data_IF_786663000996
#
_entry.id   IF_786663000996
#
_cell.length_a   1.000
_cell.length_b   1.000
_cell.length_c   1.000
_cell.angle_alpha   90.00
_cell.angle_beta   90.00
_cell.angle_gamma   90.00
#
_symmetry.space_group_name_H-M   'P 1'
#
loop_
_entity.id
_entity.type
_entity.pdbx_description
1 polymer ?
#
# COMPACT_ATOMS: atom_id res chain seq x y z
N UNK A 1 -25.37 36.70 -34.04
CA UNK A 1 -24.89 35.72 -33.67
C UNK A 1 -23.79 36.09 -32.89
N UNK A 2 -22.86 37.02 -32.40
CA UNK A 2 -21.83 37.00 -31.92
C UNK A 2 -22.17 37.31 -30.28
N UNK A 3 -23.23 37.55 -29.68
CA UNK A 3 -24.14 37.57 -28.55
C UNK A 3 -24.67 36.51 -27.93
N UNK A 4 -24.97 35.41 -29.37
CA UNK A 4 -25.90 34.19 -28.73
C UNK A 4 -24.64 33.27 -27.99
N UNK A 5 -23.37 33.15 -28.48
CA UNK A 5 -22.40 31.97 -28.65
C UNK A 5 -21.97 32.51 -27.21
N UNK A 6 -21.79 33.92 -26.71
CA UNK A 6 -21.33 34.43 -25.52
C UNK A 6 -22.44 33.65 -24.45
N UNK A 7 -24.22 33.90 -24.48
CA UNK A 7 -24.81 33.72 -23.64
C UNK A 7 -24.49 32.07 -23.16
N UNK A 8 -24.64 31.29 -24.18
CA UNK A 8 -24.06 30.09 -24.03
C UNK A 8 -23.46 29.79 -23.27
N UNK A 9 -22.28 30.09 -23.78
CA UNK A 9 -20.90 29.86 -23.11
C UNK A 9 -20.64 30.53 -21.51
N UNK A 10 -21.94 31.60 -21.03
CA UNK A 10 -22.04 31.61 -19.73
C UNK A 10 -23.03 30.90 -19.13
N UNK A 11 -23.82 30.51 -19.68
CA UNK A 11 -25.09 29.29 -19.14
C UNK A 11 -24.10 27.93 -18.86
N UNK A 12 -23.48 27.37 -19.36
CA UNK A 12 -22.34 26.61 -19.61
C UNK A 12 -21.11 26.55 -18.24
N UNK A 13 -21.03 27.39 -17.82
CA UNK A 13 -20.26 28.23 -16.93
C UNK A 13 -20.99 27.69 -15.57
N UNK A 14 -22.08 28.59 -15.35
CA UNK A 14 -22.86 28.84 -14.34
C UNK A 14 -23.78 27.16 -14.02
N UNK A 15 -23.94 26.50 -15.75
CA UNK A 15 -24.26 25.38 -14.85
C UNK A 15 -23.05 24.37 -14.01
N UNK A 16 -21.82 24.23 -14.44
CA UNK A 16 -20.75 23.33 -14.43
C UNK A 16 -20.49 23.91 -12.75
N UNK A 17 -20.37 25.38 -12.79
CA UNK A 17 -20.34 25.55 -11.17
C UNK A 17 -20.84 25.51 -10.48
N UNK A 18 -22.73 25.24 -10.78
CA UNK A 18 -23.59 25.01 -9.65
C UNK A 18 -23.62 23.15 -9.46
N UNK A 19 -23.48 22.92 -10.70
CA UNK A 19 -23.09 21.12 -10.33
C UNK A 19 -21.81 20.89 -9.38
N UNK A 20 -20.60 21.76 -9.65
CA UNK A 20 -19.86 21.26 -8.50
C UNK A 20 -20.28 21.74 -6.69
N UNK A 21 -21.00 22.85 -7.00
CA UNK A 21 -21.19 23.39 -5.91
C UNK A 21 -22.61 22.24 -5.12
N UNK A 22 -23.31 21.59 -6.07
CA UNK A 22 -24.69 21.07 -5.63
C UNK A 22 -23.97 19.71 -5.40
N UNK A 23 -23.33 18.97 -6.04
CA UNK A 23 -22.62 17.37 -5.48
C UNK A 23 -22.10 17.92 -4.28
N UNK A 24 -21.61 19.01 -3.34
CA UNK A 24 -21.28 19.03 -2.15
C UNK A 24 -22.91 19.09 -1.27
N UNK A 25 -23.64 19.52 -1.53
CA UNK A 25 -24.76 19.55 -0.76
C UNK A 25 -25.80 18.30 -0.49
N UNK A 26 -25.83 17.59 -1.64
CA UNK A 26 -26.78 16.71 -1.95
C UNK A 26 -26.57 14.93 -1.02
N UNK A 27 -24.82 15.09 -0.54
CA UNK A 27 -24.24 13.96 0.25
C UNK A 27 -23.76 14.20 1.02
N UNK A 28 -24.33 14.90 2.36
CA UNK A 28 -24.20 15.34 3.78
C UNK A 28 -24.71 14.10 5.07
N UNK A 29 -25.54 13.62 4.46
CA UNK A 29 -26.30 12.41 5.60
C UNK A 29 -25.62 10.74 5.38
N UNK A 30 -24.87 10.71 4.33
CA UNK A 30 -23.82 9.53 4.40
C UNK A 30 -22.82 9.50 4.22
N UNK A 31 -21.56 9.67 5.10
CA UNK A 31 -19.96 9.69 4.97
C UNK A 31 -19.60 10.24 3.85
N UNK A 32 -18.55 11.46 4.64
CA UNK A 32 -17.33 11.71 4.89
C UNK A 32 -16.57 12.02 3.32
N UNK A 33 -17.65 12.93 2.19
CA UNK A 33 -17.23 12.89 0.93
C UNK A 33 -16.85 14.93 0.50
N UNK A 34 -16.08 15.37 1.26
CA UNK A 34 -16.05 17.00 1.16
C UNK A 34 -15.24 16.74 -0.52
N UNK A 35 -16.03 17.12 -1.54
CA UNK A 35 -15.52 17.40 -2.72
C UNK A 35 -15.46 18.73 -2.73
N UNK A 36 -14.59 19.52 -1.74
CA UNK A 36 -13.74 20.91 -2.17
C UNK A 36 -13.30 20.43 -3.01
N UNK A 37 -13.63 20.81 -4.72
CA UNK A 37 -12.96 20.98 -5.15
C UNK A 37 -12.93 22.19 -5.90
N UNK A 38 -11.51 22.94 -5.92
CA UNK A 38 -11.12 24.55 -6.03
C UNK A 38 -11.37 24.43 -8.06
N UNK A 39 -11.43 25.43 -8.41
CA UNK A 39 -12.08 26.37 -10.09
C UNK A 39 -10.78 26.54 -9.85
N UNK A 40 -9.77 25.52 -10.72
CA UNK A 40 -9.01 25.92 -11.44
C UNK A 40 -8.99 25.40 -13.01
N UNK A 41 -10.06 24.85 -13.62
CA UNK A 41 -10.20 24.90 -15.20
C UNK A 41 -10.69 26.11 -16.19
N UNK A 42 -9.36 25.92 -16.76
CA UNK A 42 -9.22 26.53 -17.87
C UNK A 42 -10.68 27.02 -18.54
N UNK A 43 -11.74 28.00 -18.58
CA UNK A 43 -12.94 28.24 -19.02
C UNK A 43 -13.25 28.61 -20.69
N UNK A 44 -12.41 27.94 -21.35
CA UNK A 44 -12.55 27.07 -22.71
C UNK A 44 -13.78 26.67 -23.03
N UNK A 45 -14.37 26.67 -24.36
CA UNK A 45 -15.90 25.94 -24.20
C UNK A 45 -14.80 24.48 -24.81
N UNK A 46 -14.10 24.09 -25.20
CA UNK A 46 -13.46 23.14 -25.63
C UNK A 46 -13.17 22.09 -24.48
N UNK A 47 -12.41 22.77 -23.27
CA UNK A 47 -12.33 22.76 -21.91
C UNK A 47 -13.22 22.32 -21.42
N UNK A 48 -14.72 23.00 -21.24
CA UNK A 48 -15.69 23.04 -20.52
C UNK A 48 -16.36 21.57 -21.39
N UNK A 49 -16.79 21.14 -22.64
CA UNK A 49 -16.76 20.00 -23.22
C UNK A 49 -16.30 18.96 -22.25
N UNK A 50 -14.89 19.13 -22.36
CA UNK A 50 -13.82 17.71 -22.46
C UNK A 50 -13.94 17.80 -20.84
N UNK A 51 -14.21 18.50 -19.81
CA UNK A 51 -14.68 18.25 -18.32
C UNK A 51 -15.76 17.43 -18.28
N UNK A 52 -16.75 18.34 -19.13
CA UNK A 52 -18.28 17.34 -19.07
C UNK A 52 -18.55 15.83 -19.29
N UNK A 53 -17.69 16.06 -20.69
CA UNK A 53 -17.59 14.37 -20.83
C UNK A 53 -16.85 13.30 -19.49
N UNK A 54 -15.85 14.16 -19.32
CA UNK A 54 -14.59 13.74 -18.13
C UNK A 54 -15.48 12.91 -17.13
N UNK A 55 -16.57 13.88 -16.37
CA UNK A 55 -17.30 13.66 -15.11
C UNK A 55 -18.61 12.84 -15.69
N UNK A 56 -18.90 12.57 -16.96
CA UNK A 56 -20.08 11.79 -17.64
C UNK A 56 -19.97 10.36 -16.71
N UNK A 57 -20.82 10.07 -16.58
CA UNK A 57 -21.24 8.63 -15.38
C UNK A 57 -20.46 7.26 -16.25
N UNK A 58 -20.48 7.24 -17.81
CA UNK A 58 -20.13 5.97 -18.54
C UNK A 58 -18.45 6.52 -18.41
N UNK A 59 -18.02 7.82 -18.25
CA UNK A 59 -16.55 7.58 -18.52
C UNK A 59 -16.08 7.18 -16.91
N UNK A 60 -16.57 8.28 -16.10
CA UNK A 60 -15.90 7.21 -14.68
C UNK A 60 -16.12 6.44 -14.20
N UNK A 61 -17.11 5.94 -14.57
CA UNK A 61 -17.15 4.02 -14.23
C UNK A 61 -16.30 3.01 -15.09
N UNK A 62 -16.08 3.69 -16.13
CA UNK A 62 -15.08 3.00 -17.19
C UNK A 62 -14.08 3.10 -16.56
N UNK A 63 -13.40 3.50 -16.40
CA UNK A 63 -12.06 4.11 -15.44
C UNK A 63 -11.98 3.39 -13.99
N UNK A 64 -13.24 3.01 -12.93
CA UNK A 64 -13.42 2.80 -11.79
C UNK A 64 -12.96 1.42 -12.03
N UNK A 65 -13.46 0.86 -13.84
CA UNK A 65 -14.26 -0.63 -13.84
C UNK A 65 -12.53 -0.91 -14.44
N UNK A 66 -11.60 -0.11 -14.99
CA UNK A 66 -10.07 -0.26 -15.49
C UNK A 66 -9.29 -0.22 -13.97
N UNK A 67 -9.41 0.20 -12.75
CA UNK A 67 -8.70 0.17 -11.89
C UNK A 67 -8.86 -0.95 -10.99
N UNK A 68 -10.52 -1.76 -11.01
CA UNK A 68 -10.70 -2.80 -10.39
C UNK A 68 -10.37 -4.23 -11.00
N UNK A 69 -10.28 -4.30 -12.54
CA UNK A 69 -9.49 -4.88 -13.18
C UNK A 69 -8.03 -4.90 -12.83
N UNK A 70 -7.43 -3.96 -13.16
CA UNK A 70 -5.71 -4.14 -12.61
C UNK A 70 -5.44 -4.94 -11.34
N UNK A 71 -6.67 -4.54 -9.93
CA UNK A 71 -6.70 -5.18 -8.85
C UNK A 71 -6.51 -6.40 -8.74
N UNK A 72 -7.54 -6.88 -9.80
CA UNK A 72 -7.94 -8.29 -9.65
C UNK A 72 -7.34 -9.02 -10.53
N UNK A 73 -6.52 -8.80 -11.55
CA UNK A 73 -5.42 -9.46 -12.65
C UNK A 73 -4.42 -10.26 -12.00
N UNK A 74 -3.64 -10.04 -10.55
CA UNK A 74 -3.29 -10.36 -10.02
C UNK A 74 -3.51 -12.13 -9.37
N UNK A 75 -4.74 -11.97 -9.31
CA UNK A 75 -5.40 -13.42 -8.75
C UNK A 75 -4.66 -14.46 -10.21
N UNK A 76 -4.88 -13.57 -11.20
CA UNK A 76 -4.77 -14.27 -12.39
C UNK A 76 -3.44 -14.98 -12.76
N UNK A 77 -2.49 -13.87 -12.43
CA UNK A 77 -0.72 -14.13 -12.75
C UNK A 77 -0.48 -15.03 -12.03
N UNK A 78 0.95 -15.47 -12.27
CA UNK A 78 2.04 -16.02 -11.26
C UNK A 78 2.13 -14.90 -10.23
N UNK A 79 2.19 -15.60 -8.99
CA UNK A 79 1.81 -16.69 -8.52
C UNK A 79 -0.14 -17.16 -8.71
N UNK A 80 -0.44 -17.97 -9.21
CA UNK A 80 -2.12 -18.13 -9.09
C UNK A 80 -2.78 -18.51 -7.49
N UNK A 81 -3.48 -17.65 -7.42
CA UNK A 81 -4.62 -17.80 -6.34
C UNK A 81 -5.57 -19.00 -6.79
N UNK A 82 -5.71 -19.45 -7.98
CA UNK A 82 -6.48 -19.86 -8.33
C UNK A 82 -6.71 -21.67 -7.60
N UNK A 83 -6.36 -21.66 -6.54
CA UNK A 83 -6.53 -23.13 -5.88
C UNK A 83 -7.61 -23.40 -4.74
N UNK A 84 -8.03 -24.55 -4.69
CA UNK A 84 -9.51 -24.63 -4.13
C UNK A 84 -8.83 -24.44 -2.47
N UNK A 85 -7.81 -25.12 -2.42
CA UNK A 85 -6.88 -25.01 -0.74
C UNK A 85 -5.40 -24.06 -0.83
N UNK A 86 -4.81 -23.56 0.02
CA UNK A 86 -4.17 -23.15 0.35
C UNK A 86 -2.67 -24.00 0.98
N UNK A 87 -3.04 -24.87 1.41
CA UNK A 87 -1.98 -26.33 2.28
C UNK A 87 -0.82 -26.97 1.20
N UNK A 88 0.25 -26.31 1.57
CA UNK A 88 1.56 -26.52 1.13
C UNK A 88 2.04 -27.91 0.95
N UNK A 89 1.31 -29.01 1.79
CA UNK A 89 1.88 -30.58 1.61
C UNK A 89 0.67 -31.34 0.51
N UNK A 90 -0.20 -30.08 0.23
CA UNK A 90 -1.16 -30.75 -1.18
C UNK A 90 -0.65 -30.84 -2.72
N UNK A 91 0.18 -29.58 -2.76
CA UNK A 91 1.03 -29.22 -3.39
C UNK A 91 0.14 -29.11 -5.11
N UNK A 92 -1.33 -28.46 -4.81
CA UNK A 92 -2.03 -27.94 -5.91
C UNK A 92 -1.41 -27.84 -7.35
N UNK A 93 -1.29 -28.11 -8.53
CA UNK A 93 -1.04 -28.04 -9.58
C UNK A 93 -1.95 -26.47 -9.84
N UNK A 94 -1.18 -25.48 -9.90
CA UNK A 94 -1.55 -23.79 -10.42
C UNK A 94 -2.04 -24.34 -11.66
N UNK A 95 -3.08 -22.79 -12.07
CA UNK A 95 -3.30 -22.93 -13.55
C UNK A 95 -2.11 -21.73 -14.11
N UNK A 96 -1.88 -22.33 -15.08
CA UNK A 96 -0.90 -21.25 -16.24
C UNK A 96 -1.88 -20.14 -17.35
N UNK A 97 -1.79 -19.60 -17.25
CA UNK A 97 -2.77 -18.97 -18.28
C UNK A 97 -1.53 -18.17 -19.33
N UNK A 98 -1.95 -18.76 -20.86
CA UNK A 98 -0.93 -18.43 -21.68
C UNK A 98 -0.27 -17.06 -21.39
N UNK A 99 1.11 -16.86 -21.78
CA UNK A 99 1.59 -15.41 -22.27
C UNK A 99 1.18 -14.33 -22.82
N UNK A 100 0.53 -13.45 -22.37
CA UNK A 100 0.23 -12.59 -23.35
C UNK A 100 -1.56 -11.91 -22.82
N UNK A 101 -2.09 -13.13 -22.41
CA UNK A 101 -3.58 -13.05 -22.29
C UNK A 101 -4.06 -12.01 -21.21
N UNK A 102 -3.09 -12.33 -19.55
CA UNK A 102 -2.94 -11.42 -19.01
C UNK A 102 -2.54 -9.68 -19.54
N UNK A 103 -1.18 -9.96 -19.73
CA UNK A 103 -0.60 -8.46 -20.23
C UNK A 103 -1.47 -7.39 -21.47
N UNK A 104 -2.31 -8.28 -22.15
CA UNK A 104 -2.70 -7.15 -22.85
C UNK A 104 -4.18 -6.91 -22.33
N UNK A 105 -4.76 -7.66 -21.02
CA UNK A 105 -5.74 -6.55 -20.36
C UNK A 105 -5.01 -5.74 -19.39
N UNK A 106 -3.90 -6.00 -19.04
CA UNK A 106 -3.25 -5.00 -18.35
C UNK A 106 -2.94 -3.44 -19.15
N UNK A 107 -2.42 -3.65 -20.20
CA UNK A 107 -2.53 -3.28 -21.59
C UNK A 107 -3.48 -2.02 -21.54
N UNK A 108 -4.68 -2.36 -22.36
CA UNK A 108 -6.18 -1.85 -22.26
C UNK A 108 -6.05 -1.19 -20.71
N UNK A 109 -6.34 -1.98 -19.86
CA UNK A 109 -6.52 -0.77 -18.46
C UNK A 109 -5.56 0.34 -18.13
N UNK A 110 -4.38 -0.03 -18.71
CA UNK A 110 -3.00 1.12 -18.54
C UNK A 110 -3.22 2.19 -19.73
N UNK A 111 -3.91 2.08 -20.67
CA UNK A 111 -4.19 2.74 -22.13
C UNK A 111 -5.59 3.68 -21.40
N UNK A 112 -6.44 3.23 -20.86
CA UNK A 112 -7.54 3.78 -20.28
C UNK A 112 -6.98 4.81 -19.47
N UNK A 113 -6.26 4.58 -18.37
CA UNK A 113 -5.53 5.39 -17.17
C UNK A 113 -4.84 6.63 -17.94
N UNK A 114 -3.94 6.12 -18.56
CA UNK A 114 -2.85 7.43 -19.59
C UNK A 114 -3.67 7.97 -20.54
N UNK A 115 -5.21 7.92 -21.26
CA UNK A 115 -5.61 8.68 -21.62
C UNK A 115 -6.88 9.72 -20.68
N UNK A 116 -7.43 9.48 -19.58
CA UNK A 116 -7.79 9.85 -18.57
C UNK A 116 -6.71 10.67 -17.80
N UNK A 117 -5.60 10.49 -17.89
CA UNK A 117 -4.49 11.17 -17.07
C UNK A 117 -4.37 12.85 -18.12
N UNK A 118 -4.02 12.30 -19.66
CA UNK A 118 -3.97 13.04 -20.70
C UNK A 118 -4.92 14.10 -20.45
N UNK A 119 -6.18 13.34 -20.42
CA UNK A 119 -7.64 14.36 -20.89
C UNK A 119 -7.53 15.64 -19.38
N UNK A 120 -7.34 15.31 -18.21
CA UNK A 120 -7.24 15.80 -17.22
C UNK A 120 -6.21 17.03 -17.78
N UNK A 121 -4.44 16.76 -18.22
CA UNK A 121 -4.09 17.50 -18.19
C UNK A 121 -4.41 18.56 -19.35
N UNK A 122 -5.25 17.73 -20.21
CA UNK A 122 -5.92 18.99 -21.46
C UNK A 122 -6.96 20.40 -20.57
N UNK A 123 -8.26 19.63 -19.90
CA UNK A 123 -8.80 20.14 -19.00
C UNK A 123 -8.16 21.50 -18.10
N UNK A 124 -7.25 21.18 -17.20
CA UNK A 124 -6.74 21.58 -15.85
C UNK A 124 -5.34 22.30 -16.81
N UNK A 125 -4.87 22.26 -17.74
CA UNK A 125 -3.68 22.86 -17.95
C UNK A 125 -2.51 22.55 -17.82
N UNK A 126 -0.99 22.67 -18.67
CA UNK A 126 -0.04 21.82 -18.48
C UNK A 126 0.77 22.50 -16.98
N UNK A 127 0.80 24.11 -16.93
CA UNK A 127 1.10 24.54 -15.79
C UNK A 127 0.75 24.31 -14.44
N UNK A 128 -0.74 23.64 -14.09
CA UNK A 128 -1.49 23.23 -13.25
C UNK A 128 -1.08 21.96 -13.01
N UNK A 129 -0.61 20.58 -13.57
CA UNK A 129 -0.51 19.98 -14.11
C UNK A 129 0.73 19.47 -12.99
N UNK A 130 2.21 20.72 -13.78
CA UNK A 130 3.27 20.58 -12.95
C UNK A 130 3.26 21.26 -11.62
N UNK A 131 2.26 22.02 -10.99
CA UNK A 131 1.97 21.92 -9.69
C UNK A 131 1.39 20.91 -8.60
N UNK A 132 0.78 20.39 -9.72
CA UNK A 132 0.00 19.18 -8.97
C UNK A 132 1.10 17.45 -9.02
N UNK A 133 1.44 17.24 -7.82
CA UNK A 133 2.60 16.58 -7.35
C UNK A 133 1.67 15.16 -7.46
N UNK A 134 0.78 14.92 -7.07
CA UNK A 134 -0.22 13.56 -7.69
C UNK A 134 -0.33 13.26 -9.10
N UNK A 135 -0.86 14.31 -9.64
CA UNK A 135 -1.09 14.22 -11.39
C UNK A 135 0.45 14.15 -11.81
N UNK A 136 1.48 15.15 -11.60
CA UNK A 136 2.60 14.73 -11.98
C UNK A 136 3.52 12.94 -11.84
N UNK A 137 3.27 12.75 -10.22
CA UNK A 137 3.12 11.36 -10.07
C UNK A 137 2.97 9.78 -11.09
N UNK A 138 1.73 11.07 -11.41
CA UNK A 138 0.85 9.54 -12.13
C UNK A 138 1.80 9.48 -13.46
N UNK A 139 2.20 10.44 -14.06
CA UNK A 139 2.67 10.59 -15.16
C UNK A 139 4.44 9.68 -15.15
N UNK A 140 4.78 10.21 -14.34
CA UNK A 140 6.31 9.89 -14.11
C UNK A 140 6.51 8.13 -14.30
N UNK A 141 5.17 7.48 -13.11
CA UNK A 141 4.87 6.19 -13.07
C UNK A 141 4.14 5.54 -14.41
N UNK A 142 3.65 5.96 -15.20
CA UNK A 142 3.37 6.12 -16.36
C UNK A 142 4.05 5.34 -16.90
N UNK A 143 5.77 6.15 -17.83
CA UNK A 143 6.52 6.07 -18.43
C UNK A 143 7.07 4.54 -17.41
N UNK A 144 7.24 4.53 -16.18
CA UNK A 144 7.99 3.68 -15.30
C UNK A 144 7.10 1.85 -15.90
N UNK A 145 5.84 2.59 -15.84
CA UNK A 145 5.12 0.58 -16.20
C UNK A 145 5.27 0.68 -17.31
N UNK A 146 5.50 1.52 -18.56
CA UNK A 146 5.17 1.57 -19.80
C UNK A 146 6.71 0.55 -20.42
N UNK A 147 7.83 1.06 -19.32
CA UNK A 147 8.89 0.69 -20.16
C UNK A 147 8.98 -0.61 -19.11
N UNK A 148 8.70 -1.34 -18.10
CA UNK A 148 8.34 -2.61 -17.67
C UNK A 148 7.62 -3.12 -18.00
N UNK A 149 6.68 -2.90 -18.63
CA UNK A 149 5.88 -3.60 -19.85
C UNK A 149 6.37 -4.39 -21.19
N UNK A 150 7.41 -3.23 -21.58
CA UNK A 150 8.15 -3.79 -22.90
C UNK A 150 9.24 -4.81 -22.32
N UNK A 151 9.82 -4.69 -20.83
CA UNK A 151 10.84 -5.32 -20.81
C UNK A 151 9.89 -6.70 -20.46
N UNK A 152 8.99 -6.79 -19.81
CA UNK A 152 7.89 -8.04 -19.66
C UNK A 152 8.11 -8.60 -21.39
N UNK A 153 7.43 -7.68 -22.18
CA UNK A 153 7.24 -8.54 -23.56
C UNK A 153 8.21 -9.10 -24.05
N UNK A 154 9.77 -8.35 -24.09
CA UNK A 154 10.93 -8.55 -24.48
C UNK A 154 11.25 -9.70 -24.12
N UNK A 155 11.17 -10.13 -22.52
CA UNK A 155 11.25 -11.67 -22.09
C UNK A 155 10.90 -12.58 -21.85
N UNK A 156 9.53 -12.27 -23.04
CA UNK A 156 8.17 -13.27 -23.44
C UNK A 156 7.53 -13.84 -21.95
N UNK A 157 7.02 -12.63 -21.02
CA UNK A 157 6.73 -13.40 -19.54
C UNK A 157 7.45 -13.87 -18.89
N UNK A 158 8.96 -14.54 -18.96
CA UNK A 158 9.79 -15.55 -18.45
C UNK A 158 10.38 -14.68 -16.52
N UNK A 159 9.97 -13.75 -16.73
CA UNK A 159 10.29 -12.38 -15.41
C UNK A 159 10.31 -13.26 -14.23
N UNK A 160 10.50 -13.12 -13.47
CA UNK A 160 10.15 -13.14 -11.62
C UNK A 160 9.62 -11.87 -11.09
N UNK A 161 10.45 -11.22 -11.65
CA UNK A 161 9.88 -10.07 -10.49
C UNK A 161 9.55 -9.10 -11.47
N UNK A 162 7.98 -8.62 -11.27
CA UNK A 162 7.32 -7.63 -12.14
C UNK A 162 7.42 -6.42 -11.19
N UNK A 163 7.76 -5.32 -11.69
CA UNK A 163 8.02 -3.68 -10.76
C UNK A 163 6.77 -3.07 -10.62
N UNK A 164 5.95 -3.58 -12.21
CA UNK A 164 4.74 -2.87 -12.18
C UNK A 164 3.33 -3.35 -11.34
N UNK A 165 3.49 -4.44 -10.55
CA UNK A 165 2.57 -4.82 -9.60
C UNK A 165 2.56 -3.77 -8.78
N UNK A 166 4.01 -3.48 -8.05
CA UNK A 166 3.93 -2.62 -7.25
C UNK A 166 3.41 -1.19 -7.12
N UNK A 167 3.27 -0.53 -8.55
CA UNK A 167 3.05 0.33 -8.88
C UNK A 167 1.35 0.61 -9.11
N UNK A 168 0.80 -0.38 -8.95
CA UNK A 168 -0.86 -0.73 -9.30
C UNK A 168 -1.57 -0.11 -8.41
N UNK A 169 -0.89 -0.07 -6.93
CA UNK A 169 -2.03 1.29 -5.73
C UNK A 169 -1.53 2.56 -6.34
N UNK A 170 -0.60 2.97 -6.60
CA UNK A 170 -0.78 4.45 -6.42
C UNK A 170 -1.72 4.61 -7.87
N UNK A 171 -1.89 4.04 -8.66
CA UNK A 171 -3.27 4.71 -9.59
C UNK A 171 -4.24 4.64 -8.75
N UNK A 172 -4.63 3.63 -7.58
CA UNK A 172 -6.28 4.19 -6.89
C UNK A 172 -5.63 5.03 -5.96
N UNK A 173 -4.51 5.52 -5.48
CA UNK A 173 -4.48 6.40 -4.60
C UNK A 173 -4.85 7.96 -5.26
N UNK A 174 -3.84 8.09 -6.45
CA UNK A 174 -4.03 9.14 -7.39
C UNK A 174 -5.10 9.35 -7.04
N UNK A 175 -6.33 8.54 -7.85
CA UNK A 175 -7.74 8.98 -8.00
C UNK A 175 -8.67 9.11 -6.90
N UNK A 176 -8.14 8.90 -5.77
CA UNK A 176 -9.38 8.99 -4.42
C UNK A 176 -8.73 10.27 -3.58
N UNK A 177 -9.90 10.83 -3.50
CA UNK A 177 -9.51 12.43 -2.79
C UNK A 177 -9.23 11.64 -1.45
N UNK A 178 -9.74 10.70 -0.67
CA UNK A 178 -10.08 9.96 0.41
C UNK A 178 -9.01 9.81 1.17
N UNK A 179 -7.99 9.06 0.33
CA UNK A 179 -7.20 7.76 0.49
C UNK A 179 -5.47 9.29 0.62
N UNK A 180 -5.51 9.81 -0.49
CA UNK A 180 -5.03 11.03 -0.20
C UNK A 180 -4.53 11.89 0.87
N UNK A 181 -5.95 12.01 1.53
CA UNK A 181 -6.31 13.01 2.52
C UNK A 181 -5.40 11.95 3.75
N UNK A 182 -5.96 10.05 3.85
CA UNK A 182 -5.58 9.55 4.86
C UNK A 182 -3.92 9.20 4.82
N UNK A 183 -3.61 9.12 3.80
CA UNK A 183 -2.28 9.34 3.55
C UNK A 183 -1.25 10.36 4.13
N UNK A 184 -1.51 11.72 3.64
CA UNK A 184 -1.27 13.03 4.54
C UNK A 184 -1.56 12.99 6.04
N UNK A 185 -2.44 12.53 6.59
CA UNK A 185 -2.93 12.07 8.21
C UNK A 185 -1.91 10.77 8.58
N UNK A 186 -1.71 10.00 7.82
CA UNK A 186 -0.13 8.80 8.08
C UNK A 186 0.88 10.16 8.34
N UNK A 187 1.57 10.59 6.91
CA UNK A 187 2.72 11.25 7.19
C UNK A 187 3.12 12.06 8.42
N UNK A 188 1.84 12.83 8.15
CA UNK A 188 1.92 13.67 9.89
C UNK A 188 2.29 12.74 10.93
N UNK A 189 1.53 11.60 11.16
CA UNK A 189 2.02 11.12 12.10
C UNK A 189 3.23 10.40 12.56
N UNK A 190 4.03 9.21 11.17
CA UNK A 190 4.78 9.04 11.00
C UNK A 190 5.86 9.64 11.97
N UNK A 191 6.30 10.95 12.07
CA UNK A 191 7.28 11.38 12.80
C UNK A 191 7.26 11.13 14.29
N UNK A 192 6.00 11.08 14.68
CA UNK A 192 5.73 10.80 16.41
C UNK A 192 5.63 9.05 16.44
N UNK A 193 5.23 8.77 15.69
CA UNK A 193 5.51 7.07 15.37
C UNK A 193 6.77 6.71 15.95
N UNK A 194 7.67 7.02 14.87
CA UNK A 194 9.31 7.03 14.78
C UNK A 194 10.42 7.10 15.93
N UNK A 195 9.70 8.70 16.61
CA UNK A 195 10.46 8.76 17.92
C UNK A 195 9.68 7.39 18.94
N UNK A 196 8.54 7.06 18.59
CA UNK A 196 8.28 5.85 19.79
C UNK A 196 9.02 4.87 19.70
N UNK A 197 8.68 4.14 18.82
CA UNK A 197 9.07 2.98 17.91
C UNK A 197 11.02 3.08 18.31
N UNK A 198 11.94 4.34 18.17
CA UNK A 198 12.89 4.49 18.65
C UNK A 198 13.42 4.10 20.22
N UNK A 199 12.32 4.40 21.01
CA UNK A 199 12.30 4.22 22.36
C UNK A 199 12.04 3.18 22.40
N UNK A 200 11.40 2.25 21.77
CA UNK A 200 11.21 0.69 22.17
C UNK A 200 12.13 0.09 21.89
N UNK A 201 13.02 0.55 20.88
CA UNK A 201 14.33 -0.17 20.19
C UNK A 201 15.11 -0.11 21.33
N UNK A 202 15.49 0.80 22.11
CA UNK A 202 16.25 1.23 22.94
C UNK A 202 16.04 0.41 24.38
N UNK A 203 14.97 0.43 24.50
CA UNK A 203 14.21 -0.44 25.78
C UNK A 203 14.22 -1.78 25.42
N UNK A 204 14.29 -2.58 24.30
CA UNK A 204 14.39 -4.13 23.93
C UNK A 204 15.66 -4.48 24.17
N UNK A 205 16.76 -3.28 23.19
CA UNK A 205 18.30 -3.62 23.27
C UNK A 205 18.80 -3.55 24.76
N UNK A 206 18.33 -2.55 25.83
CA UNK A 206 18.73 -2.29 27.33
C UNK A 206 18.60 -3.68 28.10
N UNK A 207 16.74 -4.21 27.84
CA UNK A 207 16.32 -5.20 28.56
C UNK A 207 17.30 -6.85 28.14
N UNK A 208 17.62 -6.52 26.68
CA UNK A 208 18.56 -7.76 25.91
C UNK A 208 19.47 -7.55 26.61
N UNK A 209 20.78 -7.03 26.81
CA UNK A 209 22.08 -6.49 27.62
C UNK A 209 21.67 -7.25 28.91
N UNK A 210 20.58 -7.06 29.62
CA UNK A 210 20.34 -7.24 31.32
C UNK A 210 19.96 -8.75 31.31
N UNK A 211 19.43 -9.06 30.22
CA UNK A 211 18.76 -10.77 30.17
C UNK A 211 19.68 -11.21 29.57
N UNK A 212 21.01 -10.93 29.37
CA UNK A 212 22.26 -11.78 28.62
C UNK A 212 22.98 -11.74 29.90
N UNK A 213 23.54 -10.11 30.70
CA UNK A 213 24.48 -10.22 31.93
C UNK A 213 23.59 -11.37 32.69
N UNK A 214 21.95 -11.36 33.01
CA UNK A 214 21.50 -11.69 34.41
C UNK A 214 21.54 -13.41 34.20
N UNK A 215 21.45 -13.73 32.74
CA UNK A 215 21.06 -15.86 32.44
C UNK A 215 22.30 -15.96 31.72
N UNK A 216 23.26 -14.88 30.80
CA UNK A 216 24.75 -15.81 30.50
C UNK A 216 25.36 -16.27 31.43
N UNK A 217 25.27 -17.71 32.13
CA UNK A 217 26.11 -18.49 32.88
C UNK A 217 26.61 -19.25 31.95
N UNK A 218 28.11 -19.51 31.36
CA UNK A 218 28.28 -20.32 31.09
C UNK A 218 28.88 -21.42 31.85
N UNK A 219 27.88 -22.21 31.54
CA UNK A 219 27.50 -23.87 32.24
C UNK A 219 29.22 -24.45 32.22
N UNK A 220 30.16 -24.94 32.93
CA UNK A 220 30.75 -25.62 32.85
C UNK A 220 30.26 -27.05 32.58
N UNK A 221 31.16 -27.55 31.53
CA UNK A 221 30.84 -28.70 31.16
C UNK A 221 31.00 -29.48 31.97
N UNK A 222 29.72 -30.01 33.12
CA UNK A 222 29.30 -31.07 33.79
C UNK A 222 28.94 -32.89 32.72
N UNK A 223 30.13 -33.45 32.73
CA UNK A 223 29.51 -35.33 32.33
C UNK A 223 28.40 -35.40 32.69
N UNK A 224 27.58 -35.80 31.54
CA UNK A 224 26.67 -36.74 31.46
C UNK A 224 25.19 -36.48 32.11
N UNK A 225 24.31 -35.60 31.05
CA UNK A 225 22.64 -36.10 31.05
C UNK A 225 22.52 -34.72 30.03
N UNK A 226 21.88 -36.08 29.03
CA UNK A 226 21.18 -35.35 27.20
C UNK A 226 19.91 -34.97 28.10
N UNK A 227 19.89 -33.37 27.85
CA UNK A 227 19.10 -32.49 28.20
C UNK A 227 19.24 -31.44 27.52
N UNK A 228 18.41 -31.12 26.36
CA UNK A 228 18.72 -29.93 25.73
C UNK A 228 17.86 -28.65 26.13
N UNK A 229 18.57 -28.28 27.15
CA UNK A 229 17.68 -27.06 27.72
C UNK A 229 18.02 -25.80 27.09
N UNK A 230 18.05 -25.42 25.83
CA UNK A 230 18.15 -24.22 24.93
C UNK A 230 17.93 -23.17 26.28
N UNK A 231 18.53 -22.39 26.28
CA UNK A 231 18.63 -21.38 27.10
C UNK A 231 18.10 -20.37 26.27
N UNK A 232 16.50 -20.11 26.98
CA UNK A 232 16.33 -18.87 26.12
C UNK A 232 16.54 -18.02 25.83
N UNK A 233 17.92 -17.44 26.41
CA UNK A 233 18.52 -15.87 26.05
C UNK A 233 20.10 -16.47 26.10
N UNK A 234 20.31 -16.79 24.53
CA UNK A 234 21.90 -17.44 24.16
C UNK A 234 22.30 -16.63 23.78
N UNK A 235 21.64 -15.65 22.70
CA UNK A 235 22.43 -15.06 22.11
C UNK A 235 21.69 -13.36 21.82
N UNK A 236 22.65 -12.45 21.51
CA UNK A 236 21.54 -10.81 21.91
C UNK A 236 20.60 -11.02 20.63
N UNK A 237 20.71 -11.76 19.94
CA UNK A 237 19.76 -11.52 18.66
C UNK A 237 18.37 -12.14 18.68
N UNK A 238 18.57 -13.80 19.52
CA UNK A 238 17.42 -14.57 19.86
C UNK A 238 16.91 -13.79 21.03
N UNK A 239 17.53 -12.72 22.00
CA UNK A 239 17.20 -12.27 23.21
C UNK A 239 15.98 -11.54 22.68
N UNK A 240 16.70 -10.76 22.32
CA UNK A 240 15.73 -9.68 21.06
C UNK A 240 14.49 -9.80 20.59
N UNK A 241 14.67 -11.05 19.98
CA UNK A 241 13.20 -11.19 19.24
C UNK A 241 12.60 -12.06 20.11
N UNK A 242 12.89 -12.53 20.84
CA UNK A 242 11.92 -13.36 22.04
C UNK A 242 11.25 -12.20 23.23
N UNK A 243 12.55 -11.20 23.36
CA UNK A 243 11.66 -9.87 23.96
C UNK A 243 10.40 -8.90 22.98
N UNK A 244 11.09 -9.02 22.01
CA UNK A 244 9.97 -8.41 20.57
C UNK A 244 8.68 -9.30 20.82
N UNK A 245 8.82 -10.58 20.87
CA UNK A 245 7.91 -11.76 20.38
C UNK A 245 6.77 -11.21 21.70
N UNK A 246 7.52 -11.25 23.02
CA UNK A 246 6.91 -10.74 24.19
C UNK A 246 6.07 -9.91 24.88
N UNK A 247 6.62 -8.70 23.68
CA UNK A 247 6.15 -7.30 23.67
C UNK A 247 5.11 -6.97 23.15
N UNK A 248 4.63 -8.07 21.84
CA UNK A 248 3.45 -8.15 21.19
C UNK A 248 2.56 -9.38 21.95
N UNK A 249 3.02 -9.95 23.17
CA UNK A 249 2.12 -10.75 23.95
C UNK A 249 1.82 -12.22 23.66
N UNK A 250 2.79 -12.24 22.11
CA UNK A 250 2.43 -13.81 21.29
C UNK A 250 2.76 -14.80 22.19
N UNK A 251 3.36 -15.38 23.46
CA UNK A 251 4.20 -16.03 23.80
C UNK A 251 3.92 -15.88 25.63
N UNK A 252 2.66 -15.31 25.58
CA UNK A 252 2.25 -15.11 27.32
C UNK A 252 1.95 -16.33 27.77
N UNK A 253 2.25 -17.42 27.82
CA UNK A 253 3.09 -17.93 29.00
C UNK A 253 4.08 -19.22 28.75
N UNK A 254 4.50 -19.14 27.45
CA UNK A 254 5.91 -20.31 27.17
C UNK A 254 6.92 -19.10 27.27
N UNK A 255 6.98 -17.35 27.48
CA UNK A 255 8.05 -16.94 28.06
C UNK A 255 8.46 -16.90 29.40
N UNK A 256 7.13 -16.51 29.93
CA UNK A 256 7.51 -16.60 31.44
C UNK A 256 7.87 -18.02 32.06
N UNK A 257 7.09 -19.16 31.53
CA UNK A 257 7.88 -20.21 32.17
C UNK A 257 9.53 -20.32 32.03
N UNK A 258 9.97 -20.26 30.87
CA UNK A 258 11.07 -20.47 30.86
C UNK A 258 12.03 -19.92 32.15
N UNK A 259 11.53 -18.69 32.27
CA UNK A 259 12.00 -17.81 33.11
C UNK A 259 11.88 -17.85 34.68
N UNK A 260 10.73 -18.24 34.86
CA UNK A 260 10.76 -18.95 36.53
C UNK A 260 11.57 -20.28 36.66
N UNK A 261 11.49 -21.03 35.67
CA UNK A 261 12.12 -22.18 35.10
C UNK A 261 13.51 -22.31 35.81
N UNK A 262 14.05 -21.20 35.36
CA UNK A 262 15.85 -20.81 35.46
C UNK A 262 15.73 -20.15 36.78
N UNK A 263 14.52 -18.87 37.68
CA UNK A 263 15.04 -18.61 38.61
C UNK A 263 14.86 -19.64 39.57
N UNK A 264 13.97 -21.10 39.69
CA UNK A 264 13.67 -22.01 40.35
C UNK A 264 15.27 -22.56 40.47
N UNK A 265 15.90 -23.28 39.25
CA UNK A 265 16.64 -23.63 39.64
C UNK A 265 18.25 -22.92 40.38
N UNK A 266 17.93 -21.48 40.03
CA UNK A 266 19.31 -20.80 40.50
C UNK A 266 19.24 -20.47 42.02
N UNK A 267 17.61 -20.71 42.63
CA UNK A 267 17.75 -20.24 43.88
C UNK A 267 17.63 -21.56 44.87
N UNK A 268 17.98 -22.97 44.17
CA UNK A 268 17.65 -24.08 44.15
C UNK A 268 19.24 -24.65 44.65
N UNK A 269 20.12 -24.17 43.56
CA UNK A 269 21.15 -24.01 43.30
C UNK A 269 22.04 -23.10 44.53
N UNK A 270 21.89 -21.93 44.94
CA UNK A 270 22.15 -21.27 46.20
C UNK A 270 21.67 -20.87 47.65
N UNK A 271 21.06 -22.46 47.26
CA UNK A 271 20.54 -23.10 48.70
C UNK A 271 21.42 -24.12 49.34
N UNK A 272 22.12 -24.59 48.21
CA UNK A 272 23.19 -25.71 48.76
C UNK A 272 24.61 -26.01 48.71
N UNK A 273 24.88 -23.93 48.79
CA UNK A 273 26.17 -23.75 49.14
C UNK A 273 26.11 -23.05 50.34
#
# INVERSE_FOLDING_TARGET
CYADISDEMYELQARVLIEDAEKVCRFSDVSLNSQHRSIFHKLDKFSLVLYNILHSFWFRRLFEIAICLLFLLPFFEWPSSLTLNSNIALNPQRPKLPCGFTESVEFVCFLVIVAESLLLSLVFGGSWVKTNPWLLGRFVLCVVYFVDFLVSLGFHCTEFYRIRRFLRPYFLVSSSQLMKKLLNCVRRTLPKLLSTLFLLLFWLVSASLVALCLYSNPQRPSSGRNMTRSSSFPDLYTSMFNLLVLTTTANHPDGELSLCDHVYVLLIHSVQD
#
